data_IF_599304545861
#
_entry.id   IF_599304545861
#
_cell.length_a   1.000
_cell.length_b   1.000
_cell.length_c   1.000
_cell.angle_alpha   90.00
_cell.angle_beta   90.00
_cell.angle_gamma   90.00
#
_symmetry.space_group_name_H-M   'P 1'
#
loop_
_entity.id
_entity.type
_entity.pdbx_description
1 polymer ?
#
# COMPACT_ATOMS: atom_id res chain seq x y z
N UNK A 1 18.25 -3.87 1.06
CA UNK A 1 17.23 -2.75 0.39
C UNK A 1 16.47 -3.36 -1.20
N UNK A 2 15.43 -2.90 -1.41
CA UNK A 2 14.53 -3.28 -2.57
C UNK A 2 15.00 -2.70 -3.53
N UNK A 3 14.75 -3.65 -4.59
CA UNK A 3 15.59 -3.41 -5.77
C UNK A 3 14.41 -4.02 -6.86
N UNK A 4 14.68 -3.89 -8.51
CA UNK A 4 13.36 -5.05 -9.22
C UNK A 4 13.57 -6.29 -8.68
N UNK A 5 14.82 -6.82 -8.69
CA UNK A 5 14.45 -8.12 -7.86
C UNK A 5 13.31 -8.72 -6.51
N UNK A 6 13.23 -7.77 -5.93
CA UNK A 6 12.02 -7.59 -4.74
C UNK A 6 11.21 -7.73 -5.30
N UNK A 7 10.87 -7.32 -6.48
CA UNK A 7 9.33 -7.55 -7.00
C UNK A 7 8.97 -8.62 -8.42
N UNK A 8 10.28 -8.88 -8.86
CA UNK A 8 10.38 -10.44 -9.33
C UNK A 8 10.27 -11.24 -8.89
N UNK A 9 10.02 -11.39 -7.34
CA UNK A 9 10.03 -12.18 -6.45
C UNK A 9 8.10 -12.78 -6.85
N UNK A 10 7.79 -11.97 -7.00
CA UNK A 10 5.77 -12.08 -7.46
C UNK A 10 5.94 -12.61 -9.03
N UNK A 11 6.38 -12.78 -9.88
CA UNK A 11 6.65 -13.13 -10.91
C UNK A 11 6.57 -14.69 -10.69
N UNK A 12 5.88 -15.29 -10.39
CA UNK A 12 5.96 -16.95 -9.92
C UNK A 12 4.53 -17.66 -10.84
N UNK A 13 4.42 -18.76 -10.92
CA UNK A 13 3.31 -19.51 -11.88
C UNK A 13 2.08 -19.78 -10.83
N UNK A 14 2.14 -19.92 -9.51
CA UNK A 14 1.66 -20.54 -8.65
C UNK A 14 1.79 -19.61 -7.22
N UNK A 15 0.45 -19.60 -6.72
CA UNK A 15 1.10 -18.78 -5.04
C UNK A 15 0.51 -19.96 -4.07
N UNK A 16 0.23 -21.13 -4.69
CA UNK A 16 -0.49 -21.93 -3.54
C UNK A 16 0.52 -23.24 -3.21
N UNK A 17 0.74 -23.59 -2.08
CA UNK A 17 2.23 -25.05 -2.33
C UNK A 17 0.94 -25.94 -2.58
N UNK A 18 -0.37 -26.23 -2.73
CA UNK A 18 -1.10 -27.43 -3.37
C UNK A 18 -0.89 -27.17 -4.93
N UNK A 19 -0.24 -26.51 -5.54
CA UNK A 19 -0.85 -26.22 -6.74
C UNK A 19 0.80 -26.84 -7.54
N UNK A 20 1.81 -25.78 -6.56
CA UNK A 20 3.36 -25.85 -6.56
C UNK A 20 3.68 -27.61 -6.71
N UNK A 21 2.85 -28.29 -5.32
CA UNK A 21 3.46 -29.72 -5.07
C UNK A 21 2.89 -30.41 -6.70
N UNK A 22 1.94 -30.15 -7.22
CA UNK A 22 1.46 -31.24 -7.96
C UNK A 22 2.25 -30.47 -9.63
N UNK A 23 2.63 -29.21 -9.46
CA UNK A 23 3.06 -28.98 -10.94
C UNK A 23 4.36 -28.26 -10.94
N UNK A 24 5.36 -28.70 -10.16
CA UNK A 24 6.52 -27.76 -10.28
C UNK A 24 7.20 -28.20 -7.99
N UNK A 25 7.04 -29.12 -7.78
CA UNK A 25 7.30 -29.54 -6.30
C UNK A 25 8.80 -28.60 -5.82
N UNK A 26 9.73 -28.91 -6.34
CA UNK A 26 10.98 -28.53 -6.54
C UNK A 26 11.03 -27.02 -6.73
N UNK A 27 9.94 -26.20 -6.86
CA UNK A 27 10.14 -24.94 -6.41
C UNK A 27 9.89 -24.57 -5.14
N UNK A 28 9.39 -25.25 -4.95
CA UNK A 28 8.53 -25.17 -3.17
C UNK A 28 9.50 -24.21 -2.34
N UNK A 29 10.53 -25.17 -2.40
CA UNK A 29 11.66 -24.51 -1.09
C UNK A 29 12.94 -23.53 -1.90
N UNK A 30 12.98 -23.19 -2.80
CA UNK A 30 13.51 -21.88 -3.26
C UNK A 30 12.55 -20.95 -3.23
N UNK A 31 11.06 -21.22 -3.26
CA UNK A 31 10.58 -19.62 -3.25
C UNK A 31 10.46 -19.68 -1.99
N UNK A 32 9.74 -20.47 -1.36
CA UNK A 32 9.87 -20.10 0.76
C UNK A 32 11.18 -19.39 0.82
N UNK A 33 12.40 -20.06 0.55
CA UNK A 33 14.23 -19.13 0.52
C UNK A 33 13.92 -17.68 0.30
N UNK A 34 13.15 -17.55 -1.11
CA UNK A 34 13.64 -16.38 -1.73
C UNK A 34 12.54 -15.26 -0.81
N UNK A 35 11.41 -15.94 -0.77
CA UNK A 35 10.02 -15.24 0.35
C UNK A 35 10.47 -14.71 1.04
N UNK A 36 11.22 -15.55 2.01
CA UNK A 36 11.68 -14.89 3.56
C UNK A 36 13.08 -14.04 3.19
N UNK A 37 13.65 -13.94 2.27
CA UNK A 37 14.75 -13.12 2.06
C UNK A 37 14.22 -11.62 1.77
N UNK A 38 13.38 -11.61 0.59
CA UNK A 38 12.99 -10.65 0.32
C UNK A 38 11.72 -9.92 1.59
N UNK A 39 11.13 -10.88 2.16
CA UNK A 39 10.61 -10.17 3.20
C UNK A 39 10.91 -9.64 4.33
N UNK A 40 12.51 -10.52 4.89
CA UNK A 40 13.25 -9.61 6.21
C UNK A 40 13.35 -8.24 5.59
N UNK A 41 14.28 -8.05 4.17
CA UNK A 41 14.38 -6.89 3.65
C UNK A 41 13.11 -5.79 3.87
N UNK A 42 11.80 -6.23 3.03
CA UNK A 42 10.57 -5.37 3.23
C UNK A 42 10.56 -4.82 4.86
N UNK A 43 10.52 -6.15 5.80
CA UNK A 43 10.13 -6.23 7.51
C UNK A 43 11.07 -4.66 7.74
N UNK A 44 12.53 -4.98 7.58
CA UNK A 44 13.51 -4.08 8.24
C UNK A 44 13.83 -2.76 7.44
N UNK A 45 12.64 -2.64 6.08
CA UNK A 45 12.60 -0.90 5.58
C UNK A 45 11.33 -0.37 6.29
N UNK A 46 10.15 -1.27 6.22
CA UNK A 46 9.14 -0.70 7.80
C UNK A 46 9.53 0.02 8.81
N UNK A 47 10.52 -1.44 8.90
CA UNK A 47 10.86 -1.05 10.74
C UNK A 47 11.41 0.69 10.69
N UNK A 48 12.44 1.00 9.62
CA UNK A 48 13.51 1.68 9.64
C UNK A 48 12.48 3.33 9.35
N UNK A 49 11.49 2.98 8.45
CA UNK A 49 10.37 4.03 8.00
C UNK A 49 9.66 4.25 9.63
N UNK A 50 9.16 3.17 10.52
CA UNK A 50 8.47 3.54 11.22
C UNK A 50 9.65 4.18 12.38
N UNK A 51 10.38 3.76 12.54
CA UNK A 51 11.63 4.88 13.34
C UNK A 51 11.59 6.15 12.69
N UNK A 52 12.06 6.61 11.63
CA UNK A 52 11.80 7.96 11.34
C UNK A 52 10.48 8.64 11.23
N UNK A 53 9.44 7.98 11.29
CA UNK A 53 7.80 8.75 11.04
C UNK A 53 7.61 8.71 12.31
N UNK A 54 8.29 8.12 13.68
CA UNK A 54 7.87 8.50 15.33
C UNK A 54 6.79 8.66 15.94
N UNK A 55 6.24 9.48 16.67
CA UNK A 55 4.87 10.01 17.49
C UNK A 55 4.46 10.78 16.52
N UNK A 56 3.08 10.88 16.09
CA UNK A 56 2.24 10.08 16.90
C UNK A 56 1.66 8.87 15.83
N UNK A 57 2.39 8.15 14.68
CA UNK A 57 2.33 6.91 14.51
C UNK A 57 2.43 5.87 15.44
N UNK A 58 1.26 4.96 15.03
CA UNK A 58 1.62 3.50 15.80
C UNK A 58 2.46 3.09 15.37
N UNK A 59 2.92 1.66 16.44
CA UNK A 59 4.29 0.42 15.26
C UNK A 59 3.38 0.11 14.44
N UNK A 60 4.08 0.26 12.83
CA UNK A 60 3.33 -0.33 11.58
C UNK A 60 2.63 -1.78 11.65
N UNK A 61 1.81 -2.12 11.38
CA UNK A 61 1.60 -3.32 10.66
C UNK A 61 2.17 -3.93 9.57
N UNK A 62 3.12 -5.02 9.35
CA UNK A 62 3.34 -5.86 8.33
C UNK A 62 2.69 -7.08 7.80
N UNK A 63 2.50 -7.93 7.58
CA UNK A 63 1.72 -8.47 6.70
C UNK A 63 3.01 -9.36 6.43
N UNK A 64 2.77 -10.91 7.17
CA UNK A 64 4.04 -12.04 6.70
C UNK A 64 3.48 -12.63 5.35
N UNK A 65 4.76 -13.00 4.74
CA UNK A 65 5.14 -13.31 3.55
C UNK A 65 4.17 -14.55 3.23
N UNK A 66 3.43 -15.37 3.99
CA UNK A 66 3.09 -16.31 3.94
C UNK A 66 2.08 -17.13 4.68
N UNK A 67 1.06 -17.34 4.57
CA UNK A 67 -0.66 -17.93 5.90
C UNK A 67 -0.46 -19.66 6.03
N UNK A 68 1.24 -20.43 5.39
CA UNK A 68 1.13 -21.61 6.06
C UNK A 68 0.87 -22.52 4.44
N UNK A 69 -0.01 -21.83 3.89
CA UNK A 69 -1.14 -22.58 2.57
C UNK A 69 -0.16 -22.08 1.46
N UNK A 70 -0.49 -20.28 1.22
CA UNK A 70 0.46 -19.93 0.40
C UNK A 70 1.43 -18.71 0.95
N UNK A 71 2.19 -18.21 -0.47
CA UNK A 71 2.94 -17.25 -0.15
C UNK A 71 1.79 -15.84 -1.23
N UNK A 72 2.43 -14.74 -0.67
CA UNK A 72 1.84 -13.72 -0.99
C UNK A 72 1.80 -13.20 -2.83
N UNK A 73 1.11 -11.82 -3.31
CA UNK A 73 1.24 -11.82 -4.43
C UNK A 73 1.56 -10.26 -4.72
N UNK A 74 1.49 -9.38 -3.24
CA UNK A 74 2.57 -8.64 -2.74
C UNK A 74 3.12 -8.66 -1.25
N UNK A 75 3.78 -7.90 -1.03
CA UNK A 75 3.93 -7.25 0.74
C UNK A 75 2.63 -5.54 0.89
N UNK A 76 2.31 -6.17 1.76
CA UNK A 76 1.40 -5.13 2.28
C UNK A 76 2.21 -4.86 3.95
N UNK A 77 1.90 -3.52 4.11
CA UNK A 77 2.17 -2.66 5.26
C UNK A 77 1.00 -1.51 5.62
N UNK A 78 0.80 -1.33 6.70
CA UNK A 78 0.72 -0.04 6.64
C UNK A 78 0.19 1.06 8.39
N UNK A 79 0.63 2.46 8.17
CA UNK A 79 0.92 2.87 8.98
C UNK A 79 -0.65 3.71 9.54
N UNK A 80 -0.43 3.99 10.68
CA UNK A 80 -2.02 4.51 11.71
C UNK A 80 -1.18 5.17 12.70
N UNK A 81 -2.09 6.70 13.09
CA UNK A 81 -1.89 6.84 14.57
C UNK A 81 -2.27 6.61 15.53
N UNK A 82 -1.72 6.40 16.55
CA UNK A 82 -1.74 5.46 17.92
C UNK A 82 -3.32 5.91 18.95
N UNK A 83 -4.05 6.97 18.28
CA UNK A 83 -5.31 7.34 18.50
C UNK A 83 -6.61 6.54 17.72
N UNK A 84 -5.96 6.23 16.67
CA UNK A 84 -6.99 5.85 15.12
C UNK A 84 -6.63 4.66 14.66
N UNK A 85 -5.76 3.41 16.08
CA UNK A 85 -5.24 2.13 15.05
C UNK A 85 -6.33 1.10 14.75
N UNK A 86 -7.89 1.19 15.50
CA UNK A 86 -9.03 1.01 15.32
C UNK A 86 -10.10 1.45 13.67
N UNK A 87 -9.44 2.37 13.03
CA UNK A 87 -10.12 3.02 11.86
C UNK A 87 -9.62 2.35 11.10
N UNK A 88 -10.64 2.04 10.09
CA UNK A 88 -10.51 1.44 8.69
C UNK A 88 -9.71 2.81 7.79
N UNK A 89 -9.05 3.96 7.82
CA UNK A 89 -8.42 4.64 7.35
C UNK A 89 -7.05 4.56 7.20
N UNK A 90 -6.41 4.07 6.44
CA UNK A 90 -4.81 3.76 6.94
C UNK A 90 -3.82 4.60 5.70
N UNK A 91 -2.85 4.32 6.32
CA UNK A 91 -1.25 4.75 5.08
C UNK A 91 -1.03 3.01 4.57
N UNK A 92 -1.07 3.31 3.49
CA UNK A 92 -0.51 1.85 3.08
C UNK A 92 0.35 1.69 2.26
N UNK A 93 1.43 0.70 2.54
CA UNK A 93 2.84 0.58 1.51
C UNK A 93 2.72 -0.60 1.27
N UNK A 94 2.73 -0.63 -0.34
CA UNK A 94 2.71 -1.59 -1.38
C UNK A 94 3.67 -2.16 -1.57
N UNK A 95 4.41 -3.32 -2.11
CA UNK A 95 5.27 -3.58 -3.02
C UNK A 95 4.35 -4.97 -4.06
N UNK A 96 3.98 -4.98 -5.01
CA UNK A 96 3.81 -6.11 -5.79
C UNK A 96 4.84 -6.24 -7.13
N UNK A 97 4.23 -7.05 -8.27
CA UNK A 97 5.19 -7.07 -9.06
C UNK A 97 5.54 -6.24 -10.35
N UNK A 98 4.85 -5.08 -10.05
CA UNK A 98 4.88 -4.13 -10.90
C UNK A 98 5.40 -3.06 -10.37
N UNK A 99 5.33 -2.45 -8.82
CA UNK A 99 5.80 -1.45 -8.26
C UNK A 99 5.48 -1.43 -7.12
N UNK A 100 6.22 0.00 -5.98
CA UNK A 100 5.65 -0.12 -4.61
C UNK A 100 4.86 1.14 -5.03
N UNK A 101 4.22 1.00 -3.81
CA UNK A 101 2.76 2.25 -3.64
C UNK A 101 2.76 2.84 -2.13
N UNK A 102 2.56 4.08 -1.76
CA UNK A 102 2.27 4.23 -0.67
C UNK A 102 0.77 5.46 -1.09
N UNK A 103 -0.02 5.38 -0.29
CA UNK A 103 -1.33 5.16 -0.71
C UNK A 103 -1.90 5.69 1.02
N UNK A 104 -2.93 6.45 0.89
CA UNK A 104 -3.98 6.83 1.59
C UNK A 104 -5.16 6.19 0.82
N UNK A 105 -5.65 5.19 2.00
CA UNK A 105 -6.32 3.63 1.56
C UNK A 105 -7.27 3.44 3.09
N UNK A 106 -8.85 2.83 1.85
CA UNK A 106 -9.58 2.50 2.95
C UNK A 106 -9.62 0.74 3.02
N UNK A 107 -9.07 0.38 4.38
CA UNK A 107 -8.92 -1.14 4.98
C UNK A 107 -10.48 -1.46 5.33
N UNK A 108 -11.23 -2.01 3.99
CA UNK A 108 -12.11 -2.53 3.83
C UNK A 108 -12.56 -4.09 5.10
N UNK A 109 -11.68 -4.80 5.30
CA UNK A 109 -11.85 -5.47 6.19
C UNK A 109 -11.66 -5.30 7.57
N UNK A 110 -11.60 -3.77 8.33
CA UNK A 110 -11.59 -3.42 9.60
C UNK A 110 -12.82 -2.61 9.45
N UNK A 111 -13.71 -2.05 8.16
CA UNK A 111 -14.77 -1.52 8.16
C UNK A 111 -16.00 -1.65 8.78
N UNK A 112 -15.92 -2.88 9.45
CA UNK A 112 -17.06 -3.21 10.20
C UNK A 112 -17.09 -2.97 11.58
N UNK A 113 -15.83 -2.81 12.18
CA UNK A 113 -15.30 -1.88 13.60
C UNK A 113 -14.88 -1.34 13.93
N UNK A 114 -14.91 -0.12 12.25
CA UNK A 114 -13.56 1.08 12.32
C UNK A 114 -14.66 2.00 12.95
N UNK A 115 -14.28 3.50 13.75
CA UNK A 115 -15.01 4.29 14.55
C UNK A 115 -15.37 5.15 13.62
N UNK A 116 -14.73 5.42 12.64
CA UNK A 116 -15.43 6.35 11.73
C UNK A 116 -16.16 5.09 9.98
N UNK A 117 -16.94 5.88 9.66
CA UNK A 117 -17.67 4.82 8.62
C UNK A 117 -17.43 5.55 7.57
N UNK A 118 -17.55 4.79 5.77
CA UNK A 118 -16.83 5.49 4.55
C UNK A 118 -17.23 7.01 4.41
N UNK A 119 -18.35 7.56 4.59
CA UNK A 119 -18.52 8.71 4.53
C UNK A 119 -17.26 10.09 5.00
N UNK A 120 -17.12 9.49 6.15
CA UNK A 120 -15.86 10.27 7.07
C UNK A 120 -14.64 10.00 6.76
N UNK A 121 -14.63 8.90 5.61
CA UNK A 121 -13.23 8.68 5.31
C UNK A 121 -13.17 9.47 4.16
N UNK A 122 -14.89 9.41 3.16
CA UNK A 122 -14.17 10.32 2.14
C UNK A 122 -14.12 11.99 2.14
N UNK A 123 -14.36 12.09 3.57
CA UNK A 123 -13.70 13.57 3.73
C UNK A 123 -12.40 14.05 3.05
N UNK A 124 -11.47 13.56 3.53
CA UNK A 124 -10.01 14.20 2.47
C UNK A 124 -10.27 14.69 1.27
N UNK A 125 -11.19 14.02 0.39
CA UNK A 125 -11.75 15.06 -0.79
C UNK A 125 -12.04 16.59 -0.57
N UNK A 126 -12.40 16.69 0.78
CA UNK A 126 -13.10 18.17 0.64
C UNK A 126 -11.56 18.99 1.05
N UNK A 127 -10.51 18.28 0.99
CA UNK A 127 -9.23 18.96 1.83
C UNK A 127 -7.88 18.62 0.37
N UNK A 128 -8.66 18.18 -0.60
CA UNK A 128 -7.47 17.95 -1.80
C UNK A 128 -7.36 19.08 -2.43
N UNK A 129 -5.85 19.66 -1.91
CA UNK A 129 -5.43 20.82 -3.12
C UNK A 129 -5.16 20.14 -4.45
N UNK A 130 -5.82 20.07 -5.58
CA UNK A 130 -5.41 19.69 -6.66
C UNK A 130 -3.98 20.28 -7.44
N UNK A 131 -3.47 20.98 -6.78
CA UNK A 131 -2.08 21.86 -7.10
C UNK A 131 -0.87 20.42 -6.73
N UNK A 132 -1.01 20.91 -5.21
CA UNK A 132 -0.56 20.66 -4.41
C UNK A 132 -0.16 19.01 -4.43
N UNK A 133 -1.58 18.26 -4.98
CA UNK A 133 -1.43 16.64 -4.97
C UNK A 133 -1.48 16.67 -6.97
N UNK A 134 -0.91 17.57 -7.70
CA UNK A 134 -1.51 16.87 -9.15
C UNK A 134 -0.38 16.15 -9.75
N UNK A 135 0.50 15.79 -9.36
CA UNK A 135 1.56 14.89 -9.70
C UNK A 135 1.28 13.22 -8.90
N UNK A 136 0.59 13.28 -7.86
CA UNK A 136 -0.46 11.75 -6.99
C UNK A 136 -1.19 11.34 -8.09
N UNK A 137 -1.44 9.86 -8.26
CA UNK A 137 -2.47 9.14 -8.36
C UNK A 137 -3.44 8.86 -7.75
N UNK A 138 -4.27 9.23 -8.56
CA UNK A 138 -5.76 9.23 -7.81
C UNK A 138 -6.70 7.71 -8.21
N UNK A 139 -7.22 6.88 -7.34
CA UNK A 139 -7.88 5.85 -8.13
C UNK A 139 -8.91 5.21 -7.26
N UNK A 140 -9.94 4.35 -7.75
CA UNK A 140 -11.50 4.02 -7.18
C UNK A 140 -10.91 2.97 -5.81
N UNK A 141 -11.31 2.64 -4.80
CA UNK A 141 -10.87 1.14 -4.35
C UNK A 141 -11.30 -0.02 -4.88
N UNK A 142 -11.96 -0.09 -6.04
CA UNK A 142 -12.28 -1.09 -6.93
C UNK A 142 -11.30 -1.32 -8.23
N UNK A 143 -10.57 -0.40 -8.71
CA UNK A 143 -9.53 -0.50 -9.69
C UNK A 143 -8.66 -1.81 -9.57
N UNK A 144 -7.50 -2.36 -10.54
CA UNK A 144 -6.85 -3.14 -10.34
C UNK A 144 -5.73 -3.07 -9.68
N UNK A 145 -5.39 -3.61 -8.94
CA UNK A 145 -3.48 -3.35 -8.06
C UNK A 145 -2.56 -3.08 -9.32
N UNK A 146 -2.78 -3.63 -10.69
CA UNK A 146 -1.65 -3.15 -11.36
C UNK A 146 -2.45 -2.49 -12.64
N UNK A 147 -3.25 -1.25 -12.55
CA UNK A 147 -3.78 -0.66 -13.12
C UNK A 147 -2.92 0.41 -13.50
N UNK A 148 -3.49 1.24 -14.62
CA UNK A 148 -2.48 2.12 -14.94
C UNK A 148 -2.98 3.56 -14.35
N UNK A 149 -2.73 4.38 -13.37
CA UNK A 149 -3.95 5.40 -12.59
C UNK A 149 -4.14 7.02 -13.38
N UNK A 150 -4.53 7.64 -13.58
CA UNK A 150 -5.03 8.91 -13.82
C UNK A 150 -3.88 9.59 -12.59
N UNK A 151 -3.47 10.55 -12.99
CA UNK A 151 -2.69 11.83 -11.47
C UNK A 151 -3.88 12.62 -11.68
N UNK A 152 -3.73 13.12 -10.02
CA UNK A 152 -4.56 14.76 -9.69
C UNK A 152 -5.13 15.33 -10.79
N UNK A 153 -4.11 15.91 -11.43
CA UNK A 153 -4.08 17.18 -12.25
C UNK A 153 -4.66 16.66 -13.88
N UNK A 154 -4.12 15.26 -14.11
CA UNK A 154 -5.03 14.87 -15.36
C UNK A 154 -6.21 14.27 -15.42
N UNK A 155 -7.13 14.41 -13.91
CA UNK A 155 -8.58 13.95 -13.58
C UNK A 155 -9.01 15.15 -13.16
N UNK A 156 -10.13 15.73 -14.39
CA UNK A 156 -11.10 16.74 -14.09
C UNK A 156 -11.77 16.57 -12.64
N UNK A 157 -11.89 17.50 -12.15
CA UNK A 157 -12.83 17.61 -10.96
C UNK A 157 -13.98 16.79 -10.60
N UNK A 158 -14.85 17.19 -11.55
CA UNK A 158 -16.02 16.43 -12.02
C UNK A 158 -16.08 14.97 -12.04
N UNK A 159 -14.75 14.49 -12.28
CA UNK A 159 -14.61 12.55 -12.36
C UNK A 159 -14.70 12.38 -10.52
N UNK A 160 -13.79 12.98 -10.44
CA UNK A 160 -13.56 12.72 -8.40
C UNK A 160 -14.76 12.97 -8.16
N UNK A 161 -15.53 11.81 -8.38
CA UNK A 161 -16.93 12.02 -7.78
C UNK A 161 -17.15 10.57 -7.24
N UNK A 162 -17.54 10.00 -5.90
CA UNK A 162 -18.05 8.96 -5.90
C UNK A 162 -19.41 8.54 -6.78
N UNK A 163 -19.11 7.29 -7.09
CA UNK A 163 -20.47 6.17 -7.56
C UNK A 163 -21.76 6.16 -6.73
N UNK A 164 -21.26 5.77 -5.49
CA UNK A 164 -22.52 5.45 -4.97
C UNK A 164 -21.75 5.36 -3.06
N UNK A 165 -22.50 4.60 -2.00
CA UNK A 165 -22.26 4.65 -0.80
C UNK A 165 -21.21 3.94 -0.28
N UNK A 166 -20.57 2.77 -1.07
CA UNK A 166 -19.93 1.87 -0.89
C UNK A 166 -18.55 2.41 -1.60
N UNK A 167 -18.55 3.58 -2.22
CA UNK A 167 -17.11 3.85 -3.12
C UNK A 167 -16.29 4.72 -2.36
N UNK A 168 -15.21 4.81 -3.07
CA UNK A 168 -13.46 5.52 -2.17
C UNK A 168 -12.58 5.56 -3.36
N UNK A 169 -12.65 6.93 -3.14
CA UNK A 169 -10.68 6.94 -3.77
C UNK A 169 -9.57 6.49 -2.74
N UNK A 170 -8.57 5.91 -3.33
CA UNK A 170 -7.54 6.35 -3.01
C UNK A 170 -6.08 7.37 -4.07
N UNK A 171 -5.40 7.62 -3.12
CA UNK A 171 -4.32 8.39 -3.34
C UNK A 171 -3.07 8.22 -2.80
N UNK A 172 -2.28 8.43 -3.64
CA UNK A 172 -0.58 8.10 -3.71
C UNK A 172 0.01 8.53 -4.64
N UNK A 173 1.74 7.86 -4.16
CA UNK A 173 2.53 7.86 -5.31
C UNK A 173 3.08 6.47 -5.74
N UNK A 174 4.11 6.25 -6.74
CA UNK A 174 4.50 5.08 -7.06
C UNK A 174 5.81 5.07 -7.28
N UNK A 175 6.76 4.13 -6.91
CA UNK A 175 8.00 3.58 -7.54
C UNK A 175 8.25 2.60 -8.59
N UNK A 176 7.81 2.93 -10.00
CA UNK A 176 8.08 1.87 -10.72
C UNK A 176 9.24 0.73 -10.73
N UNK A 177 8.88 -1.01 -11.01
CA UNK A 177 9.82 -1.87 -10.60
C UNK A 177 11.57 -1.74 -11.11
N UNK A 178 11.51 -1.02 -12.08
CA UNK A 178 12.79 -0.27 -12.75
C UNK A 178 13.44 0.58 -12.31
N UNK A 179 12.73 1.12 -11.13
CA UNK A 179 13.24 2.67 -10.40
C UNK A 179 13.69 2.13 -8.99
N UNK A 180 13.18 0.45 -8.83
CA UNK A 180 13.31 0.73 -7.05
C UNK A 180 15.43 0.14 -7.04
N UNK A 181 15.61 0.67 -6.14
CA UNK A 181 16.76 1.12 -5.80
C UNK A 181 18.08 2.21 -6.55
N UNK A 182 17.12 3.30 -7.16
CA UNK A 182 17.68 4.13 -8.01
C UNK A 182 17.57 5.14 -7.33
N UNK A 183 17.03 5.36 -5.72
CA UNK A 183 17.09 6.55 -4.98
C UNK A 183 16.89 5.66 -3.59
N UNK A 184 16.55 6.62 -2.47
CA UNK A 184 16.26 6.45 -1.10
C UNK A 184 15.20 6.09 -1.07
N UNK A 185 14.54 4.59 -0.86
CA UNK A 185 13.85 4.36 -0.93
C UNK A 185 12.73 4.11 0.81
N UNK A 186 13.66 4.49 1.08
CA UNK A 186 13.20 4.74 3.03
C UNK A 186 12.95 6.25 3.05
N UNK A 187 13.54 7.29 2.64
CA UNK A 187 13.27 8.60 2.62
C UNK A 187 12.06 8.47 1.87
N UNK A 188 11.86 8.34 0.68
CA UNK A 188 11.15 8.51 -0.35
C UNK A 188 9.66 7.90 0.44
N UNK A 189 9.55 6.76 1.01
CA UNK A 189 8.54 6.46 1.59
C UNK A 189 8.01 7.31 3.12
N UNK A 190 8.75 7.55 3.73
CA UNK A 190 8.75 8.98 4.88
C UNK A 190 7.60 9.89 4.24
N UNK A 191 8.31 10.51 3.21
CA UNK A 191 8.12 11.62 2.90
C UNK A 191 6.49 11.69 1.92
N UNK A 192 6.52 10.46 1.31
CA UNK A 192 4.99 10.32 1.10
C UNK A 192 4.22 10.25 1.89
N UNK A 193 4.39 9.48 3.29
CA UNK A 193 3.48 9.50 4.34
C UNK A 193 3.18 10.43 5.11
N UNK A 194 4.13 11.48 4.75
CA UNK A 194 4.34 13.22 5.52
C UNK A 194 3.37 13.96 4.39
N UNK A 195 3.42 13.69 3.26
CA UNK A 195 2.44 14.37 2.03
C UNK A 195 1.50 14.02 2.46
N UNK A 196 1.45 12.81 2.62
CA UNK A 196 -0.74 12.41 2.80
C UNK A 196 -0.89 12.30 3.95
N UNK A 197 -0.56 12.87 5.23
CA UNK A 197 -0.83 13.20 6.29
C UNK A 197 -1.74 14.15 6.48
N UNK A 198 -2.01 15.49 5.82
CA UNK A 198 -2.80 16.48 5.90
C UNK A 198 -4.46 15.30 5.32
N UNK A 199 -4.41 14.38 4.26
CA UNK A 199 -5.45 14.27 4.04
C UNK A 199 -5.76 12.88 4.88
N UNK A 200 -4.99 12.52 5.46
CA UNK A 200 -5.15 11.02 6.15
C UNK A 200 -5.94 12.00 7.61
N UNK A 201 -5.47 12.84 7.94
CA UNK A 201 -6.18 13.55 9.48
C UNK A 201 -7.53 14.13 9.05
N UNK A 202 -8.16 14.64 7.56
CA UNK A 202 -9.02 15.31 7.33
C UNK A 202 -10.29 13.76 7.25
N UNK A 203 -10.01 12.63 7.43
CA UNK A 203 -10.44 11.47 7.69
C UNK A 203 -11.23 11.29 8.74
N UNK A 204 -10.80 12.30 10.23
CA UNK A 204 -11.02 12.02 11.23
C UNK A 204 -11.57 13.24 11.73
N UNK A 205 -12.10 14.39 11.28
CA UNK A 205 -12.99 15.44 11.30
C UNK A 205 -14.31 15.37 11.72
#
# INVERSE_FOLDING_TARGET
MLTPQSSELFDIPFYQFAQMKKHAPEMIEPTKAAYKHHWQIWRELIGRVADDLGEPFAPPHIERWCNGWQVRAHFFAYFKYAQYQDSAAIISVLLNRRRLTVSLDWHCYKAGVSPIALPQYNQWLDELDAQKYAAFDIWHGAEDEYADYATVAGTPSENIRLHNEDDFFCIGKHIERADLGKQDVQRWIVDAIEELTPLYEACFK
#
